data_IF_251405733033
#
_entry.id   IF_251405733033
#
_cell.length_a   1.000
_cell.length_b   1.000
_cell.length_c   1.000
_cell.angle_alpha   90.00
_cell.angle_beta   90.00
_cell.angle_gamma   90.00
#
_symmetry.space_group_name_H-M   'P 1'
#
loop_
_entity.id
_entity.type
_entity.pdbx_description
1 polymer ?
#
# COMPACT_ATOMS: atom_id res chain seq x y z
N UNK A 1 23.19 24.23 -19.55
CA UNK A 1 23.37 23.29 -18.96
C UNK A 1 21.59 22.72 -18.45
N UNK A 2 20.91 22.07 -19.43
CA UNK A 2 19.50 21.72 -19.04
C UNK A 2 19.43 20.97 -17.84
N UNK A 3 18.96 22.07 -16.90
CA UNK A 3 18.61 21.43 -15.08
C UNK A 3 17.79 20.10 -15.36
N UNK A 4 18.26 19.12 -15.70
CA UNK A 4 17.02 17.57 -14.95
C UNK A 4 16.27 17.88 -14.24
N UNK A 5 15.03 18.23 -14.08
CA UNK A 5 14.45 17.77 -12.64
C UNK A 5 14.92 16.57 -12.60
N UNK A 6 15.20 16.23 -10.81
CA UNK A 6 15.02 15.08 -10.08
C UNK A 6 14.24 13.89 -10.14
N UNK A 7 14.54 12.83 -10.78
CA UNK A 7 13.92 11.58 -11.10
C UNK A 7 12.53 11.34 -10.23
N UNK A 8 11.35 10.92 -10.49
CA UNK A 8 10.45 10.23 -8.99
C UNK A 8 11.13 9.14 -8.99
N UNK A 9 10.57 8.87 -7.20
CA UNK A 9 10.53 7.56 -6.71
C UNK A 9 8.99 7.73 -5.66
N UNK A 10 8.52 6.33 -5.99
CA UNK A 10 7.32 5.95 -5.35
C UNK A 10 8.36 5.16 -4.23
N UNK A 11 7.40 5.85 -2.72
CA UNK A 11 7.66 5.31 -1.44
C UNK A 11 6.67 4.89 -0.95
N UNK A 12 6.14 3.16 -1.32
CA UNK A 12 5.04 2.36 -0.42
C UNK A 12 5.20 2.27 1.42
N UNK A 13 4.36 2.16 1.59
CA UNK A 13 4.22 1.87 3.48
C UNK A 13 3.02 0.87 3.99
N UNK A 14 3.11 -0.12 4.17
CA UNK A 14 2.67 -1.26 4.61
C UNK A 14 1.31 -0.96 6.07
N UNK A 15 0.38 -1.23 6.36
CA UNK A 15 0.11 -0.89 7.40
C UNK A 15 0.86 -0.85 8.55
N UNK A 16 1.80 -1.99 8.96
CA UNK A 16 2.46 -1.66 10.04
C UNK A 16 3.38 -1.09 10.08
N UNK A 17 4.36 -0.41 8.99
CA UNK A 17 5.00 0.61 8.36
C UNK A 17 4.50 2.01 8.70
N UNK A 18 3.09 2.06 9.14
CA UNK A 18 2.53 3.82 8.89
C UNK A 18 2.32 3.76 10.49
N UNK A 19 2.79 2.30 11.68
CA UNK A 19 1.69 2.43 12.53
C UNK A 19 2.50 3.14 14.11
N UNK A 20 2.31 4.41 14.80
CA UNK A 20 3.27 4.41 15.51
C UNK A 20 4.70 5.21 15.34
N UNK A 21 4.89 6.27 16.33
CA UNK A 21 5.72 7.30 16.46
C UNK A 21 7.25 6.92 15.34
N UNK A 22 7.50 6.19 15.88
CA UNK A 22 9.10 5.29 15.35
C UNK A 22 8.97 4.96 13.57
N UNK A 23 7.67 4.61 13.50
CA UNK A 23 7.23 4.46 12.03
C UNK A 23 7.65 5.32 11.44
N UNK A 24 6.64 6.29 11.54
CA UNK A 24 6.63 8.18 11.30
C UNK A 24 7.64 8.85 10.77
N UNK A 25 8.59 8.71 12.25
CA UNK A 25 9.91 9.12 11.66
C UNK A 25 10.88 8.62 10.77
N UNK A 26 11.01 7.56 10.47
CA UNK A 26 11.17 6.47 9.24
C UNK A 26 10.33 7.21 7.97
N UNK A 27 9.16 7.20 8.11
CA UNK A 27 9.53 7.72 6.57
C UNK A 27 9.51 9.27 6.70
N UNK A 28 9.57 9.63 7.62
CA UNK A 28 9.97 11.30 7.55
C UNK A 28 11.70 11.68 7.15
N UNK A 29 11.88 10.61 7.66
CA UNK A 29 13.99 10.58 7.75
C UNK A 29 13.89 10.08 6.10
N UNK A 30 13.10 9.30 5.17
CA UNK A 30 13.42 8.91 4.12
C UNK A 30 12.99 9.53 3.04
N UNK A 31 11.75 10.60 3.40
CA UNK A 31 11.68 11.76 2.26
C UNK A 31 12.44 12.78 2.81
N UNK A 32 12.80 13.30 3.89
CA UNK A 32 14.12 14.33 4.17
C UNK A 32 15.54 14.19 3.52
N UNK A 33 15.77 13.26 3.73
CA UNK A 33 17.45 13.00 3.69
C UNK A 33 17.16 12.94 1.86
N UNK A 34 16.72 12.99 1.27
CA UNK A 34 16.44 12.57 -0.48
C UNK A 34 15.84 13.54 -0.75
N UNK A 35 15.27 14.51 -0.51
CA UNK A 35 14.30 15.25 -1.44
C UNK A 35 15.41 16.04 -2.59
N UNK A 36 16.74 16.53 -2.39
CA UNK A 36 17.52 16.85 -2.88
C UNK A 36 17.83 15.91 -4.00
N UNK A 37 17.57 14.74 -4.12
CA UNK A 37 17.99 13.66 -5.15
C UNK A 37 16.89 12.85 -5.83
N UNK A 38 15.38 13.30 -5.10
CA UNK A 38 14.42 12.45 -6.20
C UNK A 38 13.34 13.26 -5.39
N UNK A 39 12.17 13.44 -6.53
CA UNK A 39 11.02 13.87 -6.07
C UNK A 39 9.83 12.12 -5.29
N UNK A 40 9.95 12.72 -4.06
CA UNK A 40 9.37 11.43 -3.30
C UNK A 40 7.75 11.79 -3.98
N UNK A 41 7.23 10.51 -3.67
CA UNK A 41 5.62 10.19 -4.19
C UNK A 41 5.52 9.11 -2.93
N UNK A 42 5.09 9.78 -1.63
CA UNK A 42 4.93 8.44 -0.70
C UNK A 42 3.15 7.92 -0.67
N UNK A 43 3.38 6.49 -0.91
CA UNK A 43 1.75 5.84 -0.70
C UNK A 43 1.94 5.09 0.65
N UNK A 44 1.00 5.66 1.16
CA UNK A 44 0.31 4.50 2.49
C UNK A 44 -0.76 3.37 2.38
N UNK A 45 -0.64 2.67 3.39
CA UNK A 45 -2.22 2.11 3.59
C UNK A 45 -2.49 2.09 4.99
N UNK A 46 -3.87 1.77 5.38
CA UNK A 46 -4.71 1.62 6.43
C UNK A 46 -3.49 0.87 7.40
N UNK A 47 -3.54 2.19 8.29
CA UNK A 47 -3.13 1.28 9.49
C UNK A 47 -3.64 0.08 10.28
N UNK A 48 -2.90 -0.87 10.76
CA UNK A 48 -2.39 -2.38 10.55
C UNK A 48 -3.92 -2.36 11.37
N UNK A 49 -4.52 -3.80 11.07
CA UNK A 49 -5.79 -4.46 11.03
C UNK A 49 -7.08 -3.46 10.65
N UNK A 50 -6.99 -2.08 10.27
CA UNK A 50 -8.25 -1.50 9.99
C UNK A 50 -8.99 -1.51 8.40
N UNK A 51 -8.41 -2.56 7.84
CA UNK A 51 -9.15 -2.91 6.61
C UNK A 51 -10.01 -3.84 6.85
N UNK A 52 -9.56 -5.17 7.64
CA UNK A 52 -10.12 -6.27 7.95
C UNK A 52 -11.45 -5.82 9.16
N UNK A 53 -10.69 -4.75 9.90
CA UNK A 53 -12.30 -4.29 10.88
C UNK A 53 -13.33 -3.74 10.20
N UNK A 54 -12.79 -2.98 9.20
CA UNK A 54 -13.68 -1.97 8.26
C UNK A 54 -14.57 -3.25 7.61
N UNK A 55 -14.13 -4.20 6.77
CA UNK A 55 -14.57 -5.38 6.20
C UNK A 55 -16.14 -6.22 7.53
N UNK A 56 -15.35 -6.02 9.14
CA UNK A 56 -15.88 -7.12 9.46
C UNK A 56 -17.69 -6.13 10.14
N UNK A 57 -17.32 -4.55 10.39
CA UNK A 57 -18.35 -3.67 10.48
C UNK A 57 -19.43 -3.46 9.26
N UNK A 58 -18.77 -3.74 8.17
CA UNK A 58 -19.68 -3.43 6.81
C UNK A 58 -20.37 -4.87 7.01
N UNK A 59 -19.47 -5.70 6.84
CA UNK A 59 -20.26 -7.47 6.75
C UNK A 59 -21.86 -7.16 8.01
N UNK A 60 -21.24 -7.20 9.43
CA UNK A 60 -22.14 -7.10 10.83
C UNK A 60 -23.41 -6.19 10.37
N UNK A 61 -23.05 -4.66 9.87
CA UNK A 61 -24.00 -3.88 9.70
C UNK A 61 -25.37 -4.54 8.76
N UNK A 62 -24.21 -5.06 7.46
CA UNK A 62 -25.59 -5.88 6.31
C UNK A 62 -26.32 -6.71 6.72
N UNK A 63 -25.99 -7.88 7.64
CA UNK A 63 -26.52 -8.82 8.43
C UNK A 63 -27.47 -8.38 9.97
N UNK A 64 -27.86 -6.93 10.30
CA UNK A 64 -28.48 -6.69 11.13
C UNK A 64 -27.86 -6.93 12.45
N UNK A 65 -26.06 -7.40 12.58
CA UNK A 65 -25.54 -7.47 13.71
C UNK A 65 -25.17 -6.37 14.39
N UNK A 66 -24.93 -6.01 15.24
CA UNK A 66 -23.93 -5.27 16.20
C UNK A 66 -22.58 -4.87 15.41
N UNK A 67 -22.52 -3.83 14.96
CA UNK A 67 -21.10 -2.93 14.52
C UNK A 67 -20.28 -1.92 15.60
N UNK A 68 -21.46 -1.19 16.18
CA UNK A 68 -21.11 -0.04 16.93
C UNK A 68 -19.24 -0.58 17.73
N UNK A 69 -19.17 -1.50 18.12
CA UNK A 69 -18.08 -1.83 19.12
C UNK A 69 -16.48 -1.89 18.20
N UNK A 70 -16.98 -2.12 16.47
CA UNK A 70 -16.23 -2.59 15.78
C UNK A 70 -15.44 -0.73 15.44
N UNK A 71 -16.49 -0.31 14.71
CA UNK A 71 -16.52 1.19 14.25
C UNK A 71 -15.70 2.48 15.66
N UNK A 72 -16.21 2.18 17.25
CA UNK A 72 -15.60 2.55 18.01
C UNK A 72 -14.06 2.11 18.33
N UNK A 73 -13.89 0.78 17.94
CA UNK A 73 -12.50 0.61 17.68
C UNK A 73 -11.30 1.25 16.69
N UNK A 74 -12.18 1.55 15.34
CA UNK A 74 -11.50 2.00 14.21
C UNK A 74 -11.97 3.12 15.05
N UNK A 75 -12.24 4.22 15.22
CA UNK A 75 -12.13 5.95 15.81
C UNK A 75 -11.26 5.57 16.91
N UNK A 76 -11.08 5.13 18.08
CA UNK A 76 -10.23 4.93 19.18
C UNK A 76 -8.44 4.74 18.84
N UNK A 77 -8.53 3.93 17.56
CA UNK A 77 -7.35 3.86 17.09
C UNK A 77 -6.99 4.85 16.63
N UNK A 78 -7.62 5.32 15.65
CA UNK A 78 -7.35 6.94 14.63
C UNK A 78 -7.04 7.80 15.51
N UNK A 79 -7.73 8.42 16.47
CA UNK A 79 -7.66 9.26 17.17
C UNK A 79 -5.99 9.29 18.53
N UNK A 80 -6.21 8.44 18.55
CA UNK A 80 -5.05 7.72 19.19
C UNK A 80 -3.65 8.17 18.35
N UNK A 81 -3.60 7.27 16.94
CA UNK A 81 -2.21 7.54 16.27
C UNK A 81 -1.76 9.22 15.93
N UNK A 82 -3.39 10.06 15.95
CA UNK A 82 -3.23 11.13 15.58
C UNK A 82 -2.61 12.10 16.81
N UNK A 83 -3.26 11.81 17.92
CA UNK A 83 -2.95 12.43 19.19
C UNK A 83 -1.09 12.08 19.30
N UNK A 84 -1.08 10.55 19.31
CA UNK A 84 0.49 10.41 19.42
C UNK A 84 1.61 10.95 18.80
N UNK A 85 0.98 10.95 17.65
CA UNK A 85 1.72 11.71 16.52
C UNK A 85 2.16 13.48 16.50
N UNK A 86 1.28 14.24 16.88
CA UNK A 86 0.95 15.57 16.52
C UNK A 86 1.28 15.90 17.81
N UNK A 87 0.54 15.60 19.11
CA UNK A 87 -0.12 16.19 20.52
C UNK A 87 -1.13 16.87 20.05
N UNK A 88 -1.70 17.69 20.66
CA UNK A 88 -2.79 18.59 20.61
C UNK A 88 -3.01 19.37 19.25
N UNK A 89 -3.88 18.49 18.25
CA UNK A 89 -3.81 19.57 16.45
C UNK A 89 -5.10 19.58 16.61
N UNK A 90 -5.96 20.53 16.78
CA UNK A 90 -7.46 20.16 16.57
C UNK A 90 -8.09 20.31 15.77
N UNK A 91 -7.10 20.93 14.16
CA UNK A 91 -7.40 20.73 12.94
C UNK A 91 -7.62 19.41 12.56
N UNK A 92 -6.25 18.53 12.51
CA UNK A 92 -6.58 17.02 12.26
C UNK A 92 -7.65 16.24 12.62
N UNK A 93 -7.52 16.24 14.42
CA UNK A 93 -8.69 15.27 14.94
C UNK A 93 -10.01 15.68 14.14
N UNK A 94 -10.52 17.21 13.94
CA UNK A 94 -11.38 17.51 12.91
C UNK A 94 -11.74 17.10 11.94
N UNK A 95 -10.56 17.09 11.08
CA UNK A 95 -10.79 16.10 10.05
C UNK A 95 -10.12 14.65 10.09
N UNK A 96 -10.08 13.78 11.24
CA UNK A 96 -10.60 12.33 11.55
C UNK A 96 -12.04 12.62 12.15
N UNK A 97 -12.51 13.44 12.29
CA UNK A 97 -13.47 12.94 13.46
C UNK A 97 -14.88 13.10 12.14
N UNK A 98 -14.42 14.05 11.01
CA UNK A 98 -15.45 14.21 9.51
C UNK A 98 -15.32 12.77 8.74
N UNK A 99 -14.28 12.47 8.95
CA UNK A 99 -14.26 11.01 8.27
C UNK A 99 -14.74 9.72 9.05
N UNK A 100 -14.60 10.02 10.23
CA UNK A 100 -15.60 8.71 10.99
C UNK A 100 -16.75 8.58 10.58
N UNK A 101 -16.81 9.97 10.33
CA UNK A 101 -18.86 10.31 10.59
C UNK A 101 -19.31 9.93 9.38
N UNK A 102 -18.20 9.73 8.31
CA UNK A 102 -19.02 9.09 7.08
C UNK A 102 -18.49 7.88 6.98
N UNK A 103 -17.77 7.16 7.83
CA UNK A 103 -17.79 5.68 7.77
C UNK A 103 -19.28 5.03 9.03
N UNK A 104 -19.72 5.85 9.90
CA UNK A 104 -20.68 5.43 10.46
C UNK A 104 -21.92 5.86 9.79
N UNK A 105 -22.05 7.13 8.75
CA UNK A 105 -23.28 6.76 7.33
C UNK A 105 -23.13 6.01 7.04
N UNK A 106 -22.17 5.38 6.32
CA UNK A 106 -22.02 4.09 5.55
C UNK A 106 -22.68 3.04 5.93
N UNK A 107 -22.22 3.07 7.28
CA UNK A 107 -22.68 1.33 8.26
C UNK A 107 -24.29 1.51 8.10
N UNK A 108 -24.40 2.89 8.80
CA UNK A 108 -25.56 3.03 9.29
C UNK A 108 -26.76 2.57 8.22
N UNK A 109 -26.22 3.20 6.78
CA UNK A 109 -26.97 3.00 5.44
C UNK A 109 -27.01 1.36 5.25
N UNK A 110 -26.02 0.53 4.97
CA UNK A 110 -25.69 -0.38 5.21
C UNK A 110 -26.53 -1.77 5.80
N UNK A 111 -26.54 -1.21 7.27
CA UNK A 111 -28.03 -1.45 8.37
C UNK A 111 -29.23 -1.67 8.14
N UNK A 112 -29.53 -0.76 7.74
CA UNK A 112 -31.02 -0.02 7.37
C UNK A 112 -31.16 -0.55 6.05
N UNK A 113 -30.93 -1.02 5.17
CA UNK A 113 -31.09 -1.82 3.99
C UNK A 113 -30.84 -3.11 4.25
N UNK A 114 -30.21 -3.83 5.39
CA UNK A 114 -30.15 -5.15 5.35
C UNK A 114 -28.89 -5.55 4.11
N UNK A 115 -27.89 -4.55 3.76
CA UNK A 115 -27.29 -5.29 2.16
C UNK A 115 -26.23 -3.99 2.71
N UNK A 116 -24.54 -4.63 2.06
CA UNK A 116 -23.81 -4.04 1.43
C UNK A 116 -23.04 -4.26 0.32
N UNK A 117 -23.60 -3.74 -0.69
CA UNK A 117 -23.20 -3.03 -2.48
C UNK A 117 -21.91 -3.58 -2.35
N UNK A 118 -20.59 -4.06 -2.99
CA UNK A 118 -19.55 -3.89 -3.67
C UNK A 118 -18.89 -2.29 -4.02
N UNK A 119 -19.77 -1.86 -4.40
CA UNK A 119 -19.87 -0.06 -4.00
C UNK A 119 -19.78 0.87 -2.76
N UNK A 120 -20.91 0.06 -1.92
CA UNK A 120 -20.80 0.80 -0.67
C UNK A 120 -19.36 0.34 -0.06
N UNK A 121 -18.87 -1.33 -0.11
CA UNK A 121 -18.07 -1.58 0.74
C UNK A 121 -16.77 -1.11 0.33
N UNK A 122 -16.58 -1.03 -1.13
CA UNK A 122 -15.25 0.19 -1.38
C UNK A 122 -14.91 1.83 -0.61
N UNK A 123 -16.35 2.29 -0.58
CA UNK A 123 -16.82 3.29 0.20
C UNK A 123 -16.26 3.11 1.44
N UNK A 124 -16.65 2.05 1.98
CA UNK A 124 -16.14 1.48 3.68
C UNK A 124 -15.07 1.44 3.78
N UNK A 125 -14.21 0.77 2.98
CA UNK A 125 -12.78 0.37 2.92
C UNK A 125 -11.55 1.62 2.91
N UNK A 126 -11.83 2.65 1.84
CA UNK A 126 -11.67 3.55 1.41
C UNK A 126 -11.13 4.61 2.70
N UNK A 127 -11.86 4.36 3.99
CA UNK A 127 -12.15 5.69 4.91
C UNK A 127 -10.63 5.16 5.75
N UNK A 128 -10.13 3.86 6.03
CA UNK A 128 -8.91 3.26 6.73
C UNK A 128 -7.79 4.04 6.07
N UNK A 129 -7.59 3.95 4.68
CA UNK A 129 -6.76 4.63 3.40
C UNK A 129 -6.70 5.88 3.58
N UNK A 130 -7.85 7.00 3.56
CA UNK A 130 -7.84 7.88 3.38
C UNK A 130 -7.56 8.78 5.17
N UNK A 131 -8.03 7.79 6.31
CA UNK A 131 -7.82 8.55 7.85
C UNK A 131 -6.06 8.32 7.47
N UNK A 132 -5.31 7.09 7.74
CA UNK A 132 -3.67 7.04 7.44
C UNK A 132 -3.47 8.18 6.96
N UNK A 133 -3.75 8.44 5.49
CA UNK A 133 -3.07 9.32 4.36
C UNK A 133 -3.07 10.31 5.23
N UNK A 134 -4.24 11.05 6.04
CA UNK A 134 -4.66 12.64 6.12
C UNK A 134 -3.56 12.63 7.14
N UNK A 135 -3.78 11.99 8.80
CA UNK A 135 -2.62 11.78 9.77
C UNK A 135 -1.17 11.78 9.44
N UNK A 136 -0.85 10.84 8.34
CA UNK A 136 0.33 10.60 8.03
C UNK A 136 1.17 11.70 7.23
N UNK A 137 0.06 12.54 6.57
CA UNK A 137 0.46 13.88 6.17
C UNK A 137 0.60 14.99 7.01
N UNK A 138 -0.26 14.97 8.07
CA UNK A 138 -0.44 15.87 9.17
C UNK A 138 1.15 15.80 9.98
N UNK A 139 1.21 14.62 10.15
CA UNK A 139 2.76 14.19 10.85
C UNK A 139 4.01 15.05 10.46
N UNK A 140 3.78 14.47 9.15
CA UNK A 140 5.44 15.11 8.47
C UNK A 140 5.22 16.69 8.66
N UNK A 141 3.90 16.98 8.17
CA UNK A 141 3.91 18.64 8.59
C UNK A 141 4.29 19.22 9.46
N UNK A 142 3.82 18.74 10.71
CA UNK A 142 4.66 19.15 12.26
C UNK A 142 6.24 18.99 12.34
N UNK A 143 6.59 18.10 11.69
CA UNK A 143 8.44 17.95 11.45
C UNK A 143 8.98 18.76 10.52
N UNK A 144 8.24 19.27 9.79
CA UNK A 144 8.77 20.84 8.76
C UNK A 144 8.71 19.74 7.33
N UNK A 145 8.32 19.38 7.23
CA UNK A 145 8.34 18.69 5.63
C UNK A 145 6.63 19.03 5.08
N UNK A 146 7.01 19.55 3.96
CA UNK A 146 5.95 19.96 3.14
C UNK A 146 5.09 18.86 2.35
N UNK A 147 4.25 17.93 3.36
CA UNK A 147 3.32 16.91 2.91
C UNK A 147 2.23 17.36 2.56
N UNK A 148 1.46 16.60 1.82
CA UNK A 148 -0.35 17.23 1.58
C UNK A 148 -1.12 15.64 1.19
N UNK A 149 -1.78 15.35 1.95
CA UNK A 149 -2.66 13.90 1.43
C UNK A 149 -3.55 14.64 0.37
N UNK A 150 -3.58 13.77 -0.64
CA UNK A 150 -4.31 13.81 -1.80
C UNK A 150 -5.11 13.37 -1.85
N UNK A 151 -6.26 13.24 -3.50
CA UNK A 151 -7.75 12.77 -3.50
C UNK A 151 -7.09 11.31 -4.47
N UNK A 152 -7.04 10.38 -3.72
CA UNK A 152 -6.44 8.90 -5.04
C UNK A 152 -7.54 8.84 -6.06
N UNK A 153 -9.07 9.57 -5.72
CA UNK A 153 -9.91 9.52 -7.26
C UNK A 153 -9.12 10.25 -8.27
N UNK A 154 -8.29 11.67 -8.14
CA UNK A 154 -7.68 12.18 -8.92
C UNK A 154 -6.32 11.57 -9.61
N UNK A 155 -5.56 10.43 -8.91
CA UNK A 155 -4.36 9.95 -9.26
C UNK A 155 -4.81 8.44 -9.79
N UNK A 156 -5.24 8.17 -9.36
CA UNK A 156 -5.98 6.48 -10.07
C UNK A 156 -7.08 6.08 -10.46
N UNK A 157 -7.29 6.07 -11.75
CA UNK A 157 -8.59 6.08 -12.59
C UNK A 157 -8.90 4.38 -12.81
N UNK A 158 -9.97 4.16 -12.42
CA UNK A 158 -10.39 2.71 -12.95
C UNK A 158 -11.51 2.44 -13.47
N UNK A 159 -11.87 0.99 -13.98
CA UNK A 159 -13.89 0.77 -14.30
C UNK A 159 -14.14 1.16 -12.50
N UNK A 160 -15.72 0.11 -13.14
CA UNK A 160 -16.48 0.21 -11.74
C UNK A 160 -16.44 -1.31 -11.82
N UNK A 161 -15.62 -2.04 -11.62
CA UNK A 161 -15.68 -3.75 -10.88
C UNK A 161 -15.07 -3.35 -9.65
N UNK A 162 -16.08 -2.82 -8.66
CA UNK A 162 -16.07 -2.70 -7.45
C UNK A 162 -15.66 -3.92 -6.84
N UNK A 163 -13.81 -3.60 -6.14
CA UNK A 163 -13.95 -4.72 -4.93
C UNK A 163 -12.51 -5.04 -5.53
N UNK A 164 -12.24 -4.97 -7.03
CA UNK A 164 -11.07 -5.31 -7.50
C UNK A 164 -11.05 -5.08 -8.65
N UNK A 165 -10.97 -3.80 -8.80
CA UNK A 165 -11.32 -2.66 -10.50
C UNK A 165 -10.08 -2.50 -10.81
N UNK A 166 -10.56 -2.74 -12.34
CA UNK A 166 -8.94 -2.52 -13.06
C UNK A 166 -8.64 -1.04 -13.07
N UNK A 167 -7.34 -1.17 -13.44
CA UNK A 167 -6.63 0.67 -13.53
C UNK A 167 -6.61 0.96 -14.75
N UNK A 168 -6.90 1.48 -15.90
CA UNK A 168 -7.41 2.60 -16.69
C UNK A 168 -5.51 3.01 -16.53
N UNK A 169 -4.77 2.65 -17.40
CA UNK A 169 -3.15 3.00 -17.28
C UNK A 169 -3.31 4.08 -18.05
N UNK A 170 -4.02 4.54 -19.12
CA UNK A 170 -3.84 5.51 -19.95
C UNK A 170 -4.18 7.18 -18.99
N UNK A 171 -5.94 6.62 -18.78
CA UNK A 171 -6.26 7.63 -18.03
C UNK A 171 -5.76 8.02 -16.86
N UNK A 172 -5.27 7.15 -15.80
CA UNK A 172 -4.38 7.11 -14.93
C UNK A 172 -2.89 7.66 -14.99
N UNK A 173 -2.40 7.43 -15.74
CA UNK A 173 -0.97 8.46 -16.68
C UNK A 173 -1.15 9.85 -16.75
N UNK A 174 -2.31 10.11 -17.41
CA UNK A 174 -2.85 11.91 -17.51
C UNK A 174 -3.02 12.38 -16.17
N UNK A 175 -3.74 11.67 -15.59
CA UNK A 175 -4.27 12.16 -14.19
C UNK A 175 -2.62 12.44 -13.38
N UNK A 176 -2.05 11.40 -13.12
CA UNK A 176 -0.98 11.40 -12.04
C UNK A 176 -0.10 12.56 -12.63
N UNK A 177 0.43 12.22 -14.14
CA UNK A 177 0.94 13.83 -14.28
C UNK A 177 0.50 15.18 -14.16
N UNK A 178 -0.75 15.26 -14.23
CA UNK A 178 -1.22 16.56 -14.20
C UNK A 178 -1.20 17.11 -12.81
N UNK A 179 -1.73 15.60 -11.52
CA UNK A 179 -1.77 16.09 -10.75
C UNK A 179 -0.05 16.45 -9.56
N UNK A 180 0.80 15.41 -10.33
CA UNK A 180 2.23 15.36 -9.62
C UNK A 180 2.85 16.91 -10.02
N UNK A 181 2.20 17.53 -11.01
CA UNK A 181 3.01 19.22 -11.27
C UNK A 181 2.03 20.12 -10.68
N UNK A 182 0.74 19.47 -10.21
CA UNK A 182 0.09 20.98 -9.59
C UNK A 182 -0.17 20.58 -7.81
N UNK A 183 0.59 19.57 -7.50
CA UNK A 183 0.56 19.03 -5.61
C UNK A 183 1.97 20.22 -5.43
N UNK A 184 1.66 21.04 -4.76
CA UNK A 184 2.64 21.56 -4.01
C UNK A 184 3.11 20.89 -3.08
N UNK A 185 4.47 20.69 -2.37
CA UNK A 185 4.94 19.12 -1.48
C UNK A 185 5.04 18.16 -1.62
N UNK A 186 5.56 17.31 -1.01
CA UNK A 186 5.47 15.82 -0.71
C UNK A 186 4.11 15.38 -1.25
N UNK A 187 3.44 14.73 -2.44
CA UNK A 187 2.28 13.75 -1.92
C UNK A 187 2.28 13.00 -1.19
N UNK A 188 1.02 12.85 -0.53
CA UNK A 188 0.99 11.43 0.21
C UNK A 188 -0.61 10.78 -0.28
N UNK A 189 -0.21 9.40 -0.72
CA UNK A 189 -1.43 9.30 -1.35
C UNK A 189 -2.23 7.94 -0.86
N UNK A 190 -3.46 7.84 -0.75
CA UNK A 190 -4.31 6.48 0.22
C UNK A 190 -3.56 5.42 -0.99
N UNK A 191 -3.17 4.32 -0.68
CA UNK A 191 -2.91 3.41 -1.60
C UNK A 191 -4.09 2.11 -1.77
N UNK A 192 -4.19 1.03 -2.30
CA UNK A 192 -5.62 0.65 -2.29
C UNK A 192 -6.87 0.97 -3.17
N UNK A 193 -6.59 1.78 -3.05
CA UNK A 193 -8.32 2.81 -3.58
C UNK A 193 -7.74 3.56 -5.02
N UNK A 194 -9.08 4.09 -5.48
CA UNK A 194 -8.70 4.88 -6.91
C UNK A 194 -10.11 5.30 -7.21
N UNK A 195 -10.44 5.57 -8.17
CA UNK A 195 -11.92 6.45 -8.42
C UNK A 195 -12.48 6.06 -9.96
N UNK A 196 -13.79 5.36 -10.17
CA UNK A 196 -13.89 5.30 -11.84
C UNK A 196 -14.07 6.43 -12.64
N UNK A 197 -14.22 6.28 -13.77
CA UNK A 197 -13.88 7.49 -14.38
C UNK A 197 -15.35 8.30 -14.11
N UNK A 198 -16.86 8.32 -13.45
CA UNK A 198 -17.70 8.86 -13.15
C UNK A 198 -17.70 9.48 -11.23
N UNK A 199 -16.59 9.03 -11.13
CA UNK A 199 -15.72 9.29 -10.03
C UNK A 199 -16.55 8.66 -8.35
N UNK A 200 -16.63 7.53 -8.65
CA UNK A 200 -17.11 6.23 -7.69
C UNK A 200 -15.92 5.91 -6.71
N UNK A 201 -15.87 6.10 -5.84
CA UNK A 201 -14.51 5.43 -5.06
C UNK A 201 -14.65 4.08 -5.63
N UNK A 202 -13.54 3.02 -5.62
CA UNK A 202 -13.29 1.72 -5.81
C UNK A 202 -11.79 0.86 -5.70
N UNK A 203 -12.07 -0.04 -4.83
CA UNK A 203 -10.67 -0.69 -4.39
C UNK A 203 -9.92 -1.65 -5.46
N UNK A 204 -8.88 -1.90 -5.29
CA UNK A 204 -7.33 -2.56 -6.45
C UNK A 204 -7.54 -4.18 -6.04
N UNK A 205 -8.43 -3.93 -5.00
CA UNK A 205 -8.47 -6.09 -4.60
C UNK A 205 -7.17 -6.01 -3.54
N UNK A 206 -7.13 -7.24 -3.11
CA UNK A 206 -5.49 -8.07 -2.49
C UNK A 206 -4.65 -7.00 -2.97
N UNK A 207 -3.71 -6.56 -1.93
CA UNK A 207 -2.28 -6.19 -2.22
C UNK A 207 -2.44 -4.78 -2.78
N UNK A 208 -3.67 -3.96 -3.28
CA UNK A 208 -3.53 -2.88 -4.08
C UNK A 208 -2.75 -1.75 -3.34
N UNK A 209 -2.63 -1.66 -2.05
CA UNK A 209 -1.43 -0.58 -1.23
C UNK A 209 -0.25 -0.60 -2.57
N UNK A 210 0.24 -2.14 -2.49
CA UNK A 210 1.24 -2.31 -3.42
C UNK A 210 1.37 -1.97 -4.79
N UNK A 211 0.01 -2.25 -4.97
CA UNK A 211 -0.21 -2.00 -6.69
C UNK A 211 -0.45 -0.95 -6.83
N UNK A 212 -1.26 -0.01 -6.33
CA UNK A 212 -1.12 1.54 -6.00
C UNK A 212 0.72 1.95 -6.36
N UNK A 213 1.22 1.88 -5.56
CA UNK A 213 2.73 2.19 -5.72
C UNK A 213 3.47 1.65 -7.22
N UNK A 214 3.08 0.40 -7.41
CA UNK A 214 3.65 -0.10 -8.87
C UNK A 214 2.65 1.30 -9.84
N UNK A 215 1.89 1.58 -9.90
CA UNK A 215 1.26 1.86 -11.30
C UNK A 215 1.43 3.52 -10.57
N UNK A 216 1.49 4.32 -9.92
CA UNK A 216 2.49 4.97 -9.96
C UNK A 216 3.82 5.68 -10.14
N UNK A 217 4.63 4.36 -9.74
CA UNK A 217 5.92 4.65 -10.35
C UNK A 217 6.34 4.30 -11.52
N UNK A 218 5.33 3.76 -12.51
CA UNK A 218 5.24 3.49 -13.77
C UNK A 218 4.77 4.84 -14.86
N UNK A 219 3.83 4.99 -13.83
CA UNK A 219 3.04 7.08 -14.59
C UNK A 219 3.74 7.88 -14.68
N UNK A 220 4.82 8.01 -13.17
CA UNK A 220 5.70 9.10 -13.11
C UNK A 220 6.78 8.71 -14.15
N UNK A 221 7.41 7.40 -14.52
CA UNK A 221 8.69 7.33 -15.14
C UNK A 221 9.45 7.15 -13.83
N UNK A 222 9.30 6.52 -12.67
CA UNK A 222 10.08 6.89 -12.03
C UNK A 222 11.74 6.05 -11.85
N UNK A 223 12.16 6.25 -11.05
CA UNK A 223 14.11 5.92 -11.09
C UNK A 223 13.90 4.21 -10.37
N UNK A 224 12.60 4.46 -8.85
CA UNK A 224 12.86 3.36 -7.93
C UNK A 224 11.29 3.34 -7.50
N UNK A 225 10.81 2.02 -7.53
CA UNK A 225 9.85 2.45 -5.98
C UNK A 225 10.53 1.39 -5.31
N UNK A 226 10.22 1.98 -4.28
CA UNK A 226 10.58 1.02 -2.53
C UNK A 226 9.03 0.73 -2.02
N UNK A 227 9.28 -0.41 -1.75
CA UNK A 227 8.39 -1.18 -0.98
C UNK A 227 8.52 -1.34 0.45
N UNK A 228 8.16 -0.82 1.98
CA UNK A 228 8.09 -0.48 2.96
C UNK A 228 7.08 -1.33 3.56
N UNK A 229 8.16 -2.62 4.65
CA UNK A 229 7.31 -3.28 5.18
C UNK A 229 8.00 -3.48 6.64
N UNK A 230 8.29 -4.52 7.17
CA UNK A 230 8.71 -5.12 8.33
C UNK A 230 9.70 -6.21 8.38
N UNK A 231 10.10 -6.77 6.78
CA UNK A 231 11.26 -7.68 6.94
C UNK A 231 12.52 -6.88 6.24
N UNK A 232 13.38 -7.37 6.17
CA UNK A 232 14.93 -7.03 5.73
C UNK A 232 15.31 -7.35 4.24
N UNK A 233 13.78 -7.12 3.30
CA UNK A 233 13.63 -7.85 1.96
C UNK A 233 13.01 -9.40 1.87
N UNK A 234 14.12 -9.62 1.12
CA UNK A 234 13.80 -11.05 0.76
C UNK A 234 14.29 -11.97 1.48
N UNK A 235 13.99 -12.68 2.25
CA UNK A 235 15.07 -13.54 2.81
C UNK A 235 15.07 -15.07 1.91
N UNK A 236 16.22 -15.61 2.28
CA UNK A 236 16.68 -16.84 1.47
C UNK A 236 15.71 -18.01 1.92
N UNK A 237 15.07 -17.94 3.37
CA UNK A 237 13.85 -19.18 3.59
C UNK A 237 13.38 -17.97 4.45
N UNK A 238 11.91 -18.70 5.05
CA UNK A 238 10.81 -18.05 5.95
C UNK A 238 11.65 -17.71 7.10
N UNK A 239 12.41 -16.47 7.75
CA UNK A 239 13.36 -16.61 9.10
C UNK A 239 12.73 -17.42 10.04
N UNK A 240 10.84 -17.47 10.22
CA UNK A 240 10.52 -17.96 11.83
C UNK A 240 10.25 -19.58 11.66
N UNK A 241 10.64 -19.98 10.22
CA UNK A 241 10.98 -21.18 10.00
C UNK A 241 12.65 -21.78 10.40
N UNK A 242 13.10 -21.05 10.01
CA UNK A 242 14.60 -21.30 9.52
C UNK A 242 15.21 -19.87 9.72
N UNK A 243 15.66 -19.99 11.61
CA UNK A 243 16.28 -18.20 12.12
C UNK A 243 17.83 -18.27 11.33
N UNK A 244 18.57 -19.29 10.40
CA UNK A 244 19.79 -18.96 9.62
C UNK A 244 19.31 -18.16 8.85
N UNK A 245 18.40 -17.78 8.27
CA UNK A 245 17.42 -17.25 6.85
C UNK A 245 18.17 -15.88 7.14
N UNK A 246 19.20 -15.46 5.65
CA UNK A 246 19.75 -14.25 5.45
C UNK A 246 18.88 -13.39 4.15
N UNK A 247 19.14 -12.41 4.17
CA UNK A 247 18.57 -11.16 3.48
C UNK A 247 19.75 -11.50 2.02
N UNK A 248 18.44 -11.40 0.33
CA UNK A 248 18.93 -11.41 -0.28
C UNK A 248 19.48 -10.11 -0.81
N UNK A 249 20.87 -9.25 -1.45
CA UNK A 249 20.78 -8.24 -1.58
C UNK A 249 20.05 -8.06 -3.12
N UNK A 250 20.37 -8.64 -3.92
CA UNK A 250 19.93 -8.63 -4.99
C UNK A 250 18.89 -9.73 -5.65
N UNK A 251 17.91 -9.47 -6.95
CA UNK A 251 17.21 -10.57 -7.22
C UNK A 251 16.34 -9.99 -8.38
N UNK A 252 16.09 -11.23 -9.72
CA UNK A 252 15.21 -10.58 -10.71
C UNK A 252 13.90 -10.65 -10.07
N UNK A 253 12.98 -9.95 -11.11
CA UNK A 253 11.51 -9.62 -10.63
C UNK A 253 11.17 -11.58 -11.11
N UNK A 254 12.06 -12.05 -12.09
CA UNK A 254 11.44 -13.89 -11.98
C UNK A 254 11.20 -14.34 -10.78
N UNK A 255 12.50 -14.37 -10.21
CA UNK A 255 12.81 -15.06 -8.93
C UNK A 255 11.96 -14.56 -7.72
N UNK A 256 11.86 -13.06 -7.82
CA UNK A 256 10.86 -12.84 -7.04
C UNK A 256 9.31 -13.32 -6.66
N UNK A 257 8.61 -13.37 -8.16
CA UNK A 257 7.11 -13.82 -8.48
C UNK A 257 6.84 -15.55 -8.58
N UNK A 258 8.41 -16.24 -8.72
CA UNK A 258 8.28 -17.76 -8.14
C UNK A 258 8.18 -17.75 -7.04
N UNK A 259 9.16 -17.47 -6.11
CA UNK A 259 9.06 -17.32 -4.53
C UNK A 259 7.87 -16.82 -4.00
N UNK A 260 7.09 -15.63 -4.85
CA UNK A 260 5.61 -15.32 -4.05
C UNK A 260 4.78 -16.28 -4.88
N UNK A 261 4.56 -16.84 -5.33
CA UNK A 261 3.78 -17.61 -5.71
C UNK A 261 3.88 -19.02 -5.59
N UNK A 262 5.05 -19.48 -4.34
CA UNK A 262 5.18 -20.78 -3.85
C UNK A 262 4.88 -20.32 -1.97
N UNK A 263 4.63 -18.73 -1.86
CA UNK A 263 3.77 -18.60 -0.34
C UNK A 263 4.96 -17.64 0.60
N UNK A 264 6.29 -16.99 -0.64
CA UNK A 264 6.85 -15.96 0.12
C UNK A 264 6.14 -14.71 0.29
N UNK A 265 5.10 -14.36 0.97
CA UNK A 265 4.77 -13.05 1.11
C UNK A 265 5.44 -11.40 1.50
N UNK A 266 5.80 -10.96 0.56
CA UNK A 266 6.91 -10.11 0.57
C UNK A 266 6.27 -8.60 -0.09
N UNK A 267 6.13 -9.04 -2.01
CA UNK A 267 5.19 -8.00 -2.28
C UNK A 267 3.95 -8.96 -3.25
N UNK A 268 3.28 -7.54 -3.32
CA UNK A 268 1.96 -8.14 -4.06
C UNK A 268 2.16 -8.39 -5.38
N UNK A 269 1.76 -9.57 -6.15
CA UNK A 269 2.62 -10.26 -7.52
C UNK A 269 1.73 -9.11 -8.65
N UNK A 270 0.79 -9.18 -8.58
CA UNK A 270 0.83 -8.00 -9.63
C UNK A 270 1.28 -6.59 -9.71
N UNK A 271 1.78 -6.09 -8.46
CA UNK A 271 2.78 -4.81 -8.42
C UNK A 271 4.03 -5.62 -9.10
N UNK A 272 5.16 -6.57 -9.09
CA UNK A 272 6.04 -6.80 -9.04
C UNK A 272 5.54 -7.45 -10.62
N UNK A 273 4.87 -7.82 -10.98
CA UNK A 273 4.14 -8.06 -12.95
C UNK A 273 4.35 -6.70 -13.38
N UNK A 274 3.72 -5.38 -13.04
CA UNK A 274 3.35 -4.57 -13.18
C UNK A 274 4.40 -3.73 -13.80
N UNK A 275 5.96 -3.58 -12.78
CA UNK A 275 7.06 -2.85 -12.64
C UNK A 275 8.10 -3.96 -13.52
N UNK A 276 7.92 -5.20 -13.32
CA UNK A 276 8.65 -6.08 -14.57
C UNK A 276 8.60 -5.52 -15.75
N UNK A 277 6.76 -5.81 -16.35
CA UNK A 277 6.86 -5.38 -17.87
C UNK A 277 6.96 -3.59 -18.27
N UNK A 278 7.04 -3.12 -17.22
CA UNK A 278 7.32 -1.53 -17.69
C UNK A 278 8.75 -1.30 -17.12
N UNK A 279 9.88 -2.00 -16.99
CA UNK A 279 11.26 -2.41 -16.64
C UNK A 279 11.64 -0.94 -15.62
N UNK A 280 10.16 -0.79 -14.63
CA UNK A 280 11.13 0.11 -13.27
C UNK A 280 11.38 -0.78 -12.15
N UNK A 281 12.47 -0.47 -11.66
CA UNK A 281 13.05 -1.24 -10.31
C UNK A 281 12.46 -1.16 -9.22
N UNK A 282 12.48 -2.16 -8.26
CA UNK A 282 12.11 -2.34 -6.73
C UNK A 282 12.94 -2.64 -5.90
N UNK A 283 12.83 -1.71 -4.70
CA UNK A 283 13.64 -2.38 -3.33
C UNK A 283 12.74 -2.57 -2.31
N UNK A 284 12.73 -3.87 -1.67
CA UNK A 284 12.23 -3.94 -0.79
C UNK A 284 12.74 -3.62 0.88
N UNK A 285 12.25 -2.95 1.66
CA UNK A 285 12.83 -2.25 2.99
C UNK A 285 12.10 -2.58 4.12
N UNK A 286 13.12 -2.35 5.23
CA UNK A 286 12.50 -3.10 6.39
C UNK A 286 12.08 -1.80 7.31
N UNK A 287 11.14 -0.96 7.54
CA UNK A 287 11.00 -0.32 8.95
C UNK A 287 11.42 -0.06 9.92
N UNK A 288 11.36 -1.45 10.46
CA UNK A 288 12.10 -1.37 11.58
C UNK A 288 14.18 -1.54 11.96
N UNK A 289 14.88 -1.70 10.53
CA UNK A 289 16.07 -1.41 10.19
C UNK A 289 16.07 -0.31 8.91
N UNK A 290 15.54 0.82 8.93
CA UNK A 290 15.73 1.55 7.60
C UNK A 290 17.18 1.45 7.46
N UNK A 291 18.21 1.38 7.67
CA UNK A 291 19.71 1.69 7.32
C UNK A 291 19.88 0.48 6.73
N UNK A 292 19.00 -0.74 6.72
CA UNK A 292 19.24 -2.24 5.79
C UNK A 292 19.27 -1.70 4.45
N UNK A 293 20.60 -2.08 3.60
CA UNK A 293 19.53 -2.08 2.18
C UNK A 293 18.51 -3.04 1.38
N UNK A 294 18.62 -3.32 2.15
CA UNK A 294 16.56 -4.41 1.35
C UNK A 294 17.40 -5.24 0.24
N UNK A 295 15.96 -5.66 -0.24
CA UNK A 295 16.19 -6.33 -1.53
C UNK A 295 15.87 -5.52 -2.66
N UNK A 296 17.21 -5.31 -4.25
CA UNK A 296 16.65 -5.17 -5.32
C UNK A 296 16.43 -5.73 -5.84
N UNK A 297 15.25 -4.86 -6.82
CA UNK A 297 14.38 -6.21 -8.29
C UNK A 297 14.79 -5.52 -9.35
N UNK A 298 15.41 -5.60 -10.50
CA UNK A 298 15.44 -5.89 -11.32
C UNK A 298 15.43 -6.95 -12.42
N UNK A 299 15.08 -6.56 -13.50
CA UNK A 299 15.30 -7.59 -15.10
C UNK A 299 16.94 -8.11 -14.85
N UNK A 300 17.44 -7.20 -14.81
CA UNK A 300 19.11 -7.71 -14.79
C UNK A 300 20.10 -8.20 -13.59
N UNK A 301 19.09 -8.05 -12.61
CA UNK A 301 19.55 -8.59 -11.08
C UNK A 301 20.61 -10.03 -11.61
N UNK A 302 21.44 -10.38 -11.87
CA UNK A 302 22.20 -11.50 -11.90
C UNK A 302 22.03 -12.55 -11.81
N UNK A 303 21.73 -13.38 -12.78
CA UNK A 303 20.99 -14.79 -12.62
C UNK A 303 22.23 -14.86 -11.64
N UNK A 304 21.79 -15.73 -10.54
CA UNK A 304 23.05 -16.15 -9.13
C UNK A 304 24.00 -16.55 -9.73
N UNK A 305 25.45 -16.07 -9.76
CA UNK A 305 27.08 -16.62 -9.29
C UNK A 305 26.75 -17.97 -9.10
N UNK A 306 28.24 -18.49 -8.78
CA UNK A 306 28.54 -19.83 -8.29
C UNK A 306 26.99 -20.69 -7.45
N UNK A 307 26.31 -20.29 -7.17
CA UNK A 307 25.12 -20.44 -5.91
C UNK A 307 23.35 -20.92 -7.05
N UNK A 308 23.38 -22.19 -7.34
CA UNK A 308 21.80 -22.22 -8.20
C UNK A 308 20.89 -21.86 -7.50
N UNK A 309 20.73 -22.43 -6.06
CA UNK A 309 19.46 -22.03 -4.87
C UNK A 309 19.86 -20.46 -4.33
N UNK A 310 18.71 -19.57 -4.52
CA UNK A 310 19.20 -18.64 -3.82
C UNK A 310 17.90 -18.04 -2.64
N UNK A 311 17.00 -18.96 -3.07
CA UNK A 311 15.93 -18.95 -1.76
C UNK A 311 14.87 -19.66 -2.08
N UNK A 312 14.43 -20.44 -0.62
CA UNK A 312 13.17 -21.47 -0.72
C UNK A 312 11.97 -20.89 -0.17
N UNK A 313 10.84 -21.41 -0.65
CA UNK A 313 9.57 -20.54 -0.48
C UNK A 313 8.83 -22.44 -0.34
N UNK A 314 7.59 -22.06 0.45
CA UNK A 314 6.75 -23.68 1.00
C UNK A 314 5.60 -22.97 1.27
N UNK A 315 4.78 -23.45 0.55
CA UNK A 315 3.27 -23.08 0.71
C UNK A 315 2.68 -24.27 1.62
N UNK A 316 1.98 -24.17 2.53
CA UNK A 316 1.28 -25.39 3.85
C UNK A 316 -0.18 -25.91 3.10
N UNK A 317 -0.59 -24.75 2.79
CA UNK A 317 -2.21 -24.98 2.71
C UNK A 317 -2.82 -25.17 0.72
N UNK A 318 -1.82 -26.52 1.03
CA UNK A 318 -2.46 -26.99 -0.22
C UNK A 318 -2.79 -28.62 -0.56
N UNK A 319 -3.34 -29.29 -1.37
CA UNK A 319 -4.17 -30.56 -1.44
C UNK A 319 -3.24 -31.28 -2.65
N UNK A 320 -2.76 -32.57 -2.58
CA UNK A 320 -2.61 -33.39 -4.12
C UNK A 320 -3.83 -34.19 -4.27
N UNK A 321 -4.72 -34.07 -5.20
CA UNK A 321 -5.37 -35.02 -6.04
C UNK A 321 -4.56 -35.18 -7.14
N UNK A 322 -4.93 -36.39 -7.32
CA UNK A 322 -4.42 -37.63 -7.62
C UNK A 322 -5.78 -38.22 -8.59
N UNK A 323 -5.74 -38.46 -10.06
CA UNK A 323 -6.69 -38.50 -10.77
C UNK A 323 -6.56 -39.65 -11.46
N UNK A 324 -6.68 -40.98 -11.21
CA UNK A 324 -6.73 -42.11 -12.48
C UNK A 324 -8.09 -42.65 -13.33
N UNK A 325 -7.85 -42.73 -14.38
CA UNK A 325 -8.56 -43.01 -15.42
C UNK A 325 -8.13 -44.58 -15.94
N UNK A 326 -8.79 -45.56 -15.75
CA UNK A 326 -9.10 -46.93 -16.32
C UNK A 326 -9.20 -46.95 -17.93
N UNK A 327 -7.74 -47.29 -18.63
CA UNK A 327 -8.37 -47.55 -20.28
C UNK A 327 -9.06 -48.78 -20.39
N UNK A 328 -10.23 -48.42 -21.18
CA UNK A 328 -10.75 -49.34 -21.52
C UNK A 328 -10.93 -50.42 -22.50
#
# INVERSE_FOLDING_TARGET
MSSTSPPFRVLKFGGTSVTGLERVEVIAAQVQERVADYNPVVVVSALAGVTDALTAAARAAASGLSYEEIEDGISAQHLSAARALLGPDAATEAGVVQRLDQLGRLLRGAALLGECSPRTLDSVLAVGEELSCAVIAAALRARGLPAKAVDPGRWIITDDHFGEAAVDMVATLEAVRREATATEGIPIVPGFIGASQVGDVTTLGRGGSDYSGAVLGVCLSADLVEIWTDVDGVMSADPQVVPEATSLEEMSFQELLELSHWGAKVVHSGAARLLRERGVPLVIRNTLRPDHPGTRVAADAGSGGEVPIRALASRTDAAVLQLSARAG
#
